data_IF_105165518943
#
_entry.id   IF_105165518943
#
_cell.length_a   1.000
_cell.length_b   1.000
_cell.length_c   1.000
_cell.angle_alpha   90.00
_cell.angle_beta   90.00
_cell.angle_gamma   90.00
#
_symmetry.space_group_name_H-M   'P 1'
#
loop_
_entity.id
_entity.type
_entity.pdbx_description
1 polymer ?
#
# COMPACT_ATOMS: atom_id res chain seq x y z
N UNK A 1 16.15 -10.89 40.08
CA UNK A 1 16.66 -10.50 38.44
C UNK A 1 15.31 -9.69 37.58
N UNK A 2 15.55 -8.42 37.76
CA UNK A 2 14.51 -7.56 37.60
C UNK A 2 14.43 -7.45 35.63
N UNK A 3 13.71 -8.73 35.08
CA UNK A 3 13.22 -8.18 33.40
C UNK A 3 12.96 -7.03 33.39
N UNK A 4 13.95 -5.82 32.43
CA UNK A 4 13.54 -4.71 32.19
C UNK A 4 12.31 -5.47 30.88
N UNK A 5 11.41 -4.58 31.15
CA UNK A 5 10.75 -4.29 29.54
C UNK A 5 11.34 -4.27 28.49
N UNK A 6 10.97 -4.95 27.16
CA UNK A 6 12.01 -5.10 25.79
C UNK A 6 11.48 -3.25 25.49
N UNK A 7 12.06 -2.53 25.36
CA UNK A 7 12.06 -1.25 25.23
C UNK A 7 11.89 -1.73 23.15
N UNK A 8 10.49 -0.55 23.13
CA UNK A 8 10.64 -0.44 21.45
C UNK A 8 11.74 0.22 21.08
N UNK A 9 12.08 -0.86 19.57
CA UNK A 9 13.27 -0.38 18.93
C UNK A 9 12.33 0.71 18.21
N UNK A 10 13.16 2.26 18.87
CA UNK A 10 13.07 3.01 17.87
C UNK A 10 13.44 3.54 16.68
N UNK A 11 12.39 3.76 15.98
CA UNK A 11 12.62 4.08 14.55
C UNK A 11 13.67 4.72 14.51
N UNK A 12 14.77 5.00 13.77
CA UNK A 12 15.86 5.72 13.37
C UNK A 12 15.57 6.94 12.72
N UNK A 13 16.19 8.22 12.54
CA UNK A 13 15.57 9.08 11.74
C UNK A 13 15.42 9.16 10.32
N UNK A 14 14.83 8.15 9.71
CA UNK A 14 14.67 7.92 8.44
C UNK A 14 13.46 7.05 7.84
N UNK A 15 12.51 6.92 8.76
CA UNK A 15 11.75 5.67 8.68
C UNK A 15 11.05 4.46 9.48
N UNK A 16 9.54 4.11 8.98
CA UNK A 16 9.57 2.59 9.39
C UNK A 16 10.37 1.76 8.66
N UNK A 17 10.73 0.94 9.36
CA UNK A 17 11.76 -0.28 8.47
C UNK A 17 10.75 -1.20 7.61
N UNK A 18 9.24 -1.13 8.33
CA UNK A 18 8.38 -2.28 7.41
C UNK A 18 7.96 -1.26 6.21
N UNK A 19 7.65 -1.82 5.35
CA UNK A 19 7.23 -0.89 3.84
C UNK A 19 6.16 -1.99 2.83
N UNK A 20 4.96 -1.09 2.54
CA UNK A 20 4.44 -2.38 0.88
C UNK A 20 4.86 -1.82 -0.31
N UNK A 21 4.54 -2.66 -0.76
CA UNK A 21 4.71 -2.08 -2.53
C UNK A 21 3.45 -2.53 -3.35
N UNK A 22 2.78 -1.73 -4.13
CA UNK A 22 2.14 -2.24 -4.39
C UNK A 22 2.16 -1.95 -6.30
N UNK A 23 1.54 -2.23 -7.34
CA UNK A 23 2.49 -2.38 -8.64
C UNK A 23 0.73 -2.72 -9.27
N UNK A 24 -0.12 -1.51 -10.51
CA UNK A 24 -1.16 -1.73 -11.24
C UNK A 24 -0.94 -1.45 -12.82
N UNK A 25 -1.86 -2.59 -13.28
CA UNK A 25 -1.63 -2.58 -15.19
C UNK A 25 -2.71 -3.01 -15.27
N UNK A 26 -3.00 -1.64 -15.98
CA UNK A 26 -4.65 -1.43 -17.14
C UNK A 26 -4.50 -2.66 -18.15
N UNK A 27 -5.81 -2.81 -17.93
CA UNK A 27 -5.65 -4.35 -19.37
C UNK A 27 -5.52 -3.94 -20.54
N UNK A 28 -5.17 -2.69 -21.06
CA UNK A 28 -4.51 -2.35 -22.70
C UNK A 28 -2.59 -2.45 -22.28
N UNK A 29 -2.46 -1.74 -20.88
CA UNK A 29 -1.01 -2.07 -20.44
C UNK A 29 -0.51 -3.73 -20.27
N UNK A 30 -1.47 -4.25 -20.37
CA UNK A 30 -0.72 -5.88 -19.96
C UNK A 30 -1.26 -6.58 -21.74
N UNK A 31 -0.25 -7.68 -21.74
CA UNK A 31 0.50 -8.49 -22.93
C UNK A 31 -1.13 -9.40 -23.11
N UNK A 32 -1.75 -10.03 -22.14
CA UNK A 32 -3.02 -10.70 -22.47
C UNK A 32 -4.13 -10.29 -21.72
N UNK A 33 -4.33 -8.40 -21.66
CA UNK A 33 -5.90 -8.37 -21.51
C UNK A 33 -5.89 -8.11 -19.95
N UNK A 34 -5.21 -9.15 -19.13
CA UNK A 34 -5.74 -9.06 -17.56
C UNK A 34 -5.62 -7.72 -17.30
N UNK A 35 -6.03 -7.08 -16.20
CA UNK A 35 -6.02 -5.98 -15.34
C UNK A 35 -4.94 -6.80 -13.81
N UNK A 36 -3.77 -6.04 -13.63
CA UNK A 36 -2.91 -6.38 -12.33
C UNK A 36 -2.80 -6.07 -11.05
N UNK A 37 -3.31 -6.32 -10.26
CA UNK A 37 -2.76 -5.70 -8.79
C UNK A 37 -1.78 -6.25 -8.24
N UNK A 38 -0.65 -5.91 -7.41
CA UNK A 38 -0.08 -6.73 -6.67
C UNK A 38 0.33 -6.01 -5.10
N UNK A 39 0.65 -6.46 -3.83
CA UNK A 39 0.81 -6.23 -2.79
C UNK A 39 2.19 -7.36 -2.49
N UNK A 40 2.86 -6.67 -2.15
CA UNK A 40 4.39 -6.69 -0.75
C UNK A 40 3.58 -6.06 0.25
N UNK A 41 4.12 -7.12 1.79
CA UNK A 41 4.12 -6.98 2.94
C UNK A 41 5.30 -7.11 3.42
N UNK A 42 6.50 -5.35 4.17
CA UNK A 42 7.26 -5.96 4.27
C UNK A 42 7.55 -5.82 6.00
N UNK A 43 7.65 -6.90 6.60
CA UNK A 43 7.64 -6.66 8.09
C UNK A 43 8.84 -8.07 8.52
N UNK A 44 9.19 -7.44 10.11
CA UNK A 44 10.64 -8.18 10.33
C UNK A 44 10.17 -9.23 11.48
N UNK A 45 9.09 -8.88 11.90
CA UNK A 45 8.62 -10.17 12.65
C UNK A 45 7.86 -11.27 12.31
N UNK A 46 7.27 -10.87 10.56
CA UNK A 46 6.24 -11.72 10.27
C UNK A 46 6.08 -12.61 9.93
N UNK A 47 5.54 -14.10 10.10
CA UNK A 47 4.78 -15.28 8.92
C UNK A 47 3.39 -14.90 8.71
N UNK A 48 3.81 -15.32 7.46
CA UNK A 48 2.67 -15.61 6.60
C UNK A 48 2.33 -16.51 5.73
N UNK A 49 0.69 -17.10 5.48
CA UNK A 49 0.54 -18.24 5.46
C UNK A 49 -0.72 -18.16 4.27
N UNK A 50 -1.19 -18.66 3.24
CA UNK A 50 -1.89 -18.57 2.46
C UNK A 50 -3.13 -19.96 2.93
N UNK A 51 -4.46 -18.83 3.25
CA UNK A 51 -5.86 -19.50 3.61
C UNK A 51 -6.83 -19.10 2.30
N UNK A 52 -7.63 -20.36 2.13
CA UNK A 52 -8.45 -20.74 1.67
C UNK A 52 -10.55 -19.92 2.87
N UNK A 53 -10.72 -18.35 2.81
CA UNK A 53 -12.13 -18.41 3.49
C UNK A 53 -12.82 -18.65 2.45
N UNK A 54 -14.07 -19.71 2.79
CA UNK A 54 -15.06 -19.89 1.72
C UNK A 54 -16.10 -18.77 1.44
N UNK A 55 -17.35 -19.09 0.86
CA UNK A 55 -18.06 -18.36 0.34
C UNK A 55 -19.07 -19.26 1.58
N UNK A 56 -19.90 -18.30 2.28
CA UNK A 56 -20.94 -18.51 3.46
C UNK A 56 -22.00 -17.97 3.04
N UNK A 57 -23.10 -18.51 3.53
CA UNK A 57 -24.56 -17.85 3.39
C UNK A 57 -25.16 -17.34 5.04
N UNK A 58 -25.41 -16.20 5.40
CA UNK A 58 -25.71 -15.89 6.90
C UNK A 58 -26.82 -15.87 7.38
N UNK A 59 -27.59 -16.44 8.30
CA UNK A 59 -28.78 -16.45 8.75
C UNK A 59 -29.62 -14.77 8.72
N UNK A 60 -30.55 -14.08 8.96
CA UNK A 60 -31.31 -12.91 9.09
C UNK A 60 -30.66 -12.77 10.27
N UNK A 61 -29.96 -11.32 10.20
CA UNK A 61 -29.65 -10.86 11.89
C UNK A 61 -28.50 -11.27 11.75
N UNK A 62 -27.88 -11.61 11.20
CA UNK A 62 -26.36 -11.56 11.39
C UNK A 62 -25.29 -10.91 11.95
N UNK A 63 -24.13 -11.26 12.39
CA UNK A 63 -23.57 -9.67 12.82
C UNK A 63 -22.22 -10.21 12.13
N UNK A 64 -21.15 -9.30 11.32
CA UNK A 64 -19.91 -9.20 10.80
C UNK A 64 -19.41 -8.25 12.01
N UNK A 65 -18.74 -9.32 12.95
CA UNK A 65 -17.25 -8.71 13.96
C UNK A 65 -16.36 -8.00 13.47
N UNK A 66 -16.02 -6.77 14.16
CA UNK A 66 -15.05 -5.63 13.81
C UNK A 66 -14.40 -5.84 14.86
N UNK A 67 -12.55 -5.79 14.41
CA UNK A 67 -11.86 -5.93 15.44
C UNK A 67 -10.87 -5.21 15.51
N UNK A 68 -10.09 -4.33 16.59
CA UNK A 68 -9.22 -3.74 16.75
C UNK A 68 -7.58 -4.09 17.10
N UNK A 69 -6.42 -3.98 16.62
CA UNK A 69 -5.36 -4.51 17.03
C UNK A 69 -5.23 -5.70 15.93
N UNK A 70 -5.25 -5.70 15.05
CA UNK A 70 -5.39 -6.71 14.05
C UNK A 70 -3.91 -6.69 13.48
N UNK A 71 -3.22 -7.89 14.36
CA UNK A 71 -1.76 -7.88 13.45
C UNK A 71 -1.60 -8.96 12.63
N UNK A 72 -0.73 -8.94 11.73
CA UNK A 72 -0.62 -9.45 10.19
C UNK A 72 -0.87 -10.74 10.16
N UNK A 73 -0.36 -11.37 11.51
CA UNK A 73 -0.36 -12.54 11.72
C UNK A 73 -1.24 -13.52 12.10
N UNK A 74 -2.54 -12.79 11.87
CA UNK A 74 -3.86 -13.35 12.45
C UNK A 74 -4.32 -14.42 11.32
N UNK A 75 -4.23 -15.42 11.07
CA UNK A 75 -5.23 -16.26 9.97
C UNK A 75 -6.78 -16.04 9.77
N UNK A 76 -7.51 -16.39 8.75
CA UNK A 76 -9.18 -16.25 9.32
C UNK A 76 -9.07 -17.30 10.35
N UNK A 77 -10.58 -16.85 11.05
CA UNK A 77 -11.04 -17.26 12.35
C UNK A 77 -10.13 -17.11 13.16
N UNK A 78 -8.69 -16.97 13.31
CA UNK A 78 -8.13 -17.07 14.56
C UNK A 78 -8.34 -15.63 15.36
N UNK A 79 -9.19 -15.54 16.56
CA UNK A 79 -9.19 -14.32 17.38
C UNK A 79 -8.12 -14.25 18.19
N UNK A 80 -7.10 -14.73 18.10
CA UNK A 80 -6.73 -14.74 19.26
C UNK A 80 -5.64 -13.21 19.55
N UNK A 81 -5.46 -12.52 20.74
CA UNK A 81 -4.89 -11.29 20.58
C UNK A 81 -5.76 -10.29 20.60
N UNK A 82 -7.02 -10.36 19.61
CA UNK A 82 -7.48 -9.34 18.82
C UNK A 82 -8.62 -8.73 20.12
N UNK A 83 -8.72 -7.36 19.60
CA UNK A 83 -9.55 -6.77 20.77
C UNK A 83 -11.26 -6.44 20.21
N UNK A 84 -11.84 -6.91 20.46
CA UNK A 84 -13.34 -6.25 19.62
C UNK A 84 -13.43 -4.95 19.78
N UNK A 85 -13.95 -4.15 18.76
CA UNK A 85 -14.41 -3.10 18.49
C UNK A 85 -15.67 -2.75 17.96
N UNK A 86 -16.69 -3.63 17.62
CA UNK A 86 -17.77 -3.64 18.09
C UNK A 86 -18.43 -4.80 16.70
N UNK A 87 -19.56 -4.36 16.19
CA UNK A 87 -20.27 -5.26 15.09
C UNK A 87 -20.74 -5.00 14.37
N UNK A 88 -21.34 -4.96 13.05
CA UNK A 88 -22.31 -4.16 11.65
C UNK A 88 -22.43 -5.30 11.05
N UNK A 89 -23.87 -5.01 10.46
CA UNK A 89 -25.07 -6.01 9.90
C UNK A 89 -24.17 -6.55 8.56
N UNK A 90 -24.29 -8.10 8.73
CA UNK A 90 -23.32 -9.07 8.03
C UNK A 90 -24.81 -9.20 6.44
N UNK A 91 -24.02 -9.34 5.62
CA UNK A 91 -24.87 -9.26 4.77
C UNK A 91 -25.07 -10.94 4.13
N UNK A 92 -26.35 -11.09 3.74
CA UNK A 92 -27.08 -12.74 3.44
C UNK A 92 -26.06 -13.85 3.19
N UNK A 93 -24.77 -13.45 2.10
CA UNK A 93 -23.99 -14.11 1.49
C UNK A 93 -22.74 -13.29 1.47
N UNK A 94 -21.49 -14.05 1.45
CA UNK A 94 -20.01 -13.60 1.96
C UNK A 94 -19.41 -13.90 0.81
N UNK A 95 -18.95 -13.38 -0.61
CA UNK A 95 -17.69 -14.42 -1.15
C UNK A 95 -16.84 -15.03 -0.38
N UNK A 96 -16.25 -16.25 -1.07
CA UNK A 96 -15.06 -16.78 -0.40
C UNK A 96 -14.08 -15.94 -0.94
N UNK A 97 -12.89 -16.31 -0.83
CA UNK A 97 -11.49 -15.06 -0.45
C UNK A 97 -10.53 -15.99 -0.47
N UNK A 98 -9.28 -15.36 -1.12
CA UNK A 98 -8.17 -15.70 -0.61
C UNK A 98 -7.32 -14.89 0.14
N UNK A 99 -7.02 -15.64 1.77
CA UNK A 99 -6.07 -14.59 2.58
C UNK A 99 -4.79 -14.70 2.64
N UNK A 100 -3.77 -13.84 2.74
CA UNK A 100 -2.42 -13.99 2.97
C UNK A 100 -2.11 -12.66 3.36
N UNK A 101 -1.85 -12.16 4.77
CA UNK A 101 -1.95 -11.28 5.55
C UNK A 101 -2.77 -10.34 5.64
N UNK A 102 -3.28 -9.82 4.61
CA UNK A 102 -4.50 -9.65 4.08
C UNK A 102 -5.46 -10.22 3.03
N UNK A 103 -6.87 -10.33 2.71
CA UNK A 103 -7.86 -11.02 1.81
C UNK A 103 -7.27 -10.04 0.54
N UNK A 104 -6.69 -10.95 -0.58
CA UNK A 104 -6.31 -10.36 -1.87
C UNK A 104 -7.01 -10.40 -2.61
N UNK A 105 -7.66 -11.90 -2.79
CA UNK A 105 -8.54 -11.99 -3.95
C UNK A 105 -9.69 -13.00 -3.63
N UNK A 106 -10.66 -12.11 -4.42
CA UNK A 106 -12.33 -13.10 -3.67
C UNK A 106 -13.01 -13.43 -5.04
N UNK A 107 -13.81 -15.02 -5.10
CA UNK A 107 -14.33 -15.44 -6.19
C UNK A 107 -14.69 -15.12 -7.16
N UNK A 108 -15.01 -13.30 -7.34
CA UNK A 108 -15.46 -12.81 -8.30
C UNK A 108 -14.49 -11.86 -8.74
N UNK A 109 -12.82 -12.36 -8.81
CA UNK A 109 -11.73 -11.80 -9.02
C UNK A 109 -11.84 -10.26 -8.52
N UNK A 110 -12.56 -9.91 -7.42
CA UNK A 110 -11.80 -8.40 -7.15
C UNK A 110 -10.81 -8.77 -6.21
N UNK A 111 -9.60 -7.98 -6.50
CA UNK A 111 -8.51 -8.03 -6.12
C UNK A 111 -8.11 -7.17 -5.07
N UNK A 112 -7.49 -6.94 -4.09
CA UNK A 112 -6.87 -5.82 -3.38
C UNK A 112 -5.75 -5.81 -2.79
N UNK A 113 -5.24 -4.94 -3.18
CA UNK A 113 -3.38 -4.98 -2.75
C UNK A 113 -3.48 -3.44 -1.43
N UNK A 114 -2.46 -3.45 -0.89
CA UNK A 114 -2.53 -2.53 0.38
C UNK A 114 -1.27 -1.99 0.31
N UNK A 115 -1.00 -0.65 0.35
CA UNK A 115 0.38 -0.06 0.53
C UNK A 115 0.09 1.03 1.81
N UNK A 116 0.59 1.22 3.09
CA UNK A 116 0.24 2.40 3.82
C UNK A 116 1.09 3.92 3.21
N UNK A 117 0.71 4.69 3.66
CA UNK A 117 1.22 6.05 3.31
C UNK A 117 1.26 6.76 4.65
N UNK A 118 0.92 6.53 6.10
CA UNK A 118 0.50 7.24 7.08
C UNK A 118 -0.14 8.70 7.23
N UNK A 119 0.18 9.75 6.34
CA UNK A 119 -0.57 10.74 6.34
C UNK A 119 -0.06 11.33 7.80
N UNK A 120 -0.64 12.39 7.43
CA UNK A 120 -0.73 13.70 8.63
C UNK A 120 -1.49 13.03 10.17
N UNK A 121 -0.96 13.23 11.27
CA UNK A 121 -1.46 12.47 12.70
C UNK A 121 -2.48 13.26 12.84
N UNK A 122 -2.36 14.41 12.47
CA UNK A 122 -4.11 15.62 12.85
C UNK A 122 -5.28 15.06 12.46
N UNK A 123 -4.98 14.16 11.48
CA UNK A 123 -6.02 13.17 10.85
C UNK A 123 -6.58 11.74 11.34
N UNK A 124 -5.90 11.27 12.52
CA UNK A 124 -5.90 10.16 13.21
C UNK A 124 -6.94 10.67 13.77
N UNK A 125 -7.97 9.41 13.66
CA UNK A 125 -9.38 9.17 14.59
C UNK A 125 -9.52 8.25 15.89
N UNK A 126 -9.83 8.29 16.85
CA UNK A 126 -10.26 7.40 17.98
C UNK A 126 -11.48 6.91 18.41
N UNK A 127 -12.32 7.54 17.11
CA UNK A 127 -13.87 7.19 17.17
C UNK A 127 -14.36 6.08 15.86
N UNK A 128 -13.23 5.89 15.11
CA UNK A 128 -13.20 4.92 13.53
C UNK A 128 -13.22 3.20 14.28
N UNK A 129 -13.95 2.47 14.03
CA UNK A 129 -14.57 1.20 13.74
C UNK A 129 -13.82 0.48 13.28
N UNK A 130 -13.24 1.06 12.10
CA UNK A 130 -12.89 0.20 10.84
C UNK A 130 -11.57 0.51 10.75
N UNK A 131 -10.60 -0.51 10.79
CA UNK A 131 -9.10 -0.33 10.55
C UNK A 131 -9.23 -0.77 9.13
N UNK A 132 -8.14 -0.75 8.53
CA UNK A 132 -7.53 -1.41 7.15
C UNK A 132 -7.59 -2.82 6.41
N UNK A 133 -7.37 -3.78 7.56
CA UNK A 133 -7.57 -4.97 7.42
C UNK A 133 -8.89 -5.34 7.61
N UNK A 134 -9.77 -4.50 8.34
CA UNK A 134 -11.39 -4.76 8.46
C UNK A 134 -11.98 -4.66 7.15
N UNK A 135 -11.49 -3.42 6.96
CA UNK A 135 -12.15 -2.60 5.40
C UNK A 135 -12.00 -3.56 4.17
N UNK A 136 -10.74 -3.81 3.88
CA UNK A 136 -9.79 -5.05 3.02
C UNK A 136 -11.09 -6.21 2.85
N UNK A 137 -11.14 -7.00 4.37
CA UNK A 137 -11.82 -8.28 4.44
C UNK A 137 -13.49 -7.44 3.69
N UNK A 138 -14.29 -6.95 4.53
CA UNK A 138 -15.29 -6.03 4.27
C UNK A 138 -16.00 -6.10 3.06
N UNK A 139 -14.98 -5.34 2.23
CA UNK A 139 -14.96 -5.79 0.83
C UNK A 139 -14.56 -7.06 -0.05
N UNK A 140 -13.51 -7.92 -0.03
CA UNK A 140 -13.23 -8.92 -0.36
C UNK A 140 -14.73 -9.78 0.20
N UNK A 141 -15.72 -9.98 0.83
CA UNK A 141 -16.51 -10.48 1.39
C UNK A 141 -17.71 -10.06 0.55
N UNK A 142 -17.75 -9.18 0.21
CA UNK A 142 -19.18 -7.99 0.04
C UNK A 142 -19.02 -7.93 -2.01
N UNK A 143 -18.25 -7.43 -2.55
CA UNK A 143 -18.08 -6.98 -3.38
C UNK A 143 -17.78 -7.41 -4.86
N UNK A 144 -17.87 -7.46 -5.70
CA UNK A 144 -17.31 -8.45 -7.25
C UNK A 144 -17.41 -7.24 -8.21
N UNK A 145 -17.22 -5.77 -7.94
CA UNK A 145 -16.54 -5.56 -8.69
C UNK A 145 -15.51 -3.76 -7.49
N UNK A 146 -14.53 -3.44 -8.39
CA UNK A 146 -13.84 -2.23 -7.58
C UNK A 146 -14.56 -1.39 -7.83
N UNK A 147 -15.55 -0.93 -8.61
CA UNK A 147 -16.51 0.45 -7.89
C UNK A 147 -17.35 0.35 -7.10
N UNK A 148 -18.03 -0.87 -7.19
CA UNK A 148 -18.70 -1.40 -5.65
C UNK A 148 -17.91 -1.69 -4.36
N UNK A 149 -16.92 -1.94 -4.62
CA UNK A 149 -15.98 -1.91 -3.16
C UNK A 149 -15.61 -1.00 -3.12
N UNK A 150 -14.98 0.29 -4.03
CA UNK A 150 -15.00 1.45 -3.53
C UNK A 150 -15.46 2.43 -2.77
N UNK A 151 -17.51 1.99 -3.49
CA UNK A 151 -18.28 2.93 -3.08
C UNK A 151 -18.79 1.87 -1.27
N UNK A 152 -18.70 0.81 -1.15
CA UNK A 152 -18.93 0.28 -0.20
C UNK A 152 -17.64 0.48 1.05
N UNK A 153 -16.81 0.93 0.71
CA UNK A 153 -15.79 1.19 1.70
C UNK A 153 -16.11 2.28 2.24
N UNK A 154 -16.73 3.56 1.59
CA UNK A 154 -16.85 4.77 1.44
C UNK A 154 -18.17 4.69 2.20
N UNK A 155 -18.97 4.06 2.17
CA UNK A 155 -20.49 4.43 2.72
C UNK A 155 -20.08 3.39 4.20
N UNK A 156 -19.35 2.32 4.58
CA UNK A 156 -18.90 1.85 5.68
C UNK A 156 -18.20 2.35 6.39
N UNK A 157 -17.24 3.73 6.20
CA UNK A 157 -16.23 4.49 6.55
C UNK A 157 -16.81 5.42 7.27
N UNK A 158 -17.78 6.32 6.34
CA UNK A 158 -18.63 7.05 6.97
C UNK A 158 -20.12 7.05 8.27
N UNK A 159 -20.13 5.54 8.07
CA UNK A 159 -21.22 4.91 9.10
C UNK A 159 -20.61 4.84 10.45
N UNK A 160 -19.47 4.53 9.86
CA UNK A 160 -18.67 3.38 11.16
C UNK A 160 -17.03 4.03 11.34
N UNK A 161 -16.56 5.06 10.98
CA UNK A 161 -15.58 5.28 10.84
C UNK A 161 -13.95 4.62 10.81
N UNK A 162 -13.25 5.41 10.08
CA UNK A 162 -11.71 4.86 9.82
C UNK A 162 -11.26 4.91 11.44
N UNK A 163 -10.27 3.88 11.78
CA UNK A 163 -9.60 4.20 13.09
C UNK A 163 -8.13 3.49 12.50
N UNK A 164 -7.35 4.10 11.62
CA UNK A 164 -5.85 3.98 11.01
C UNK A 164 -5.04 4.36 10.29
N UNK A 165 -3.75 4.87 10.30
CA UNK A 165 -3.27 5.41 9.76
C UNK A 165 -3.22 5.42 7.77
N UNK A 166 -2.90 6.68 7.36
CA UNK A 166 -3.31 6.67 5.72
C UNK A 166 -2.94 5.57 5.11
N UNK A 167 -3.84 4.84 4.07
CA UNK A 167 -3.78 3.70 3.38
C UNK A 167 -4.23 4.39 2.14
N UNK A 168 -3.04 3.36 1.58
CA UNK A 168 -3.92 3.56 -0.32
C UNK A 168 -3.99 1.74 -0.61
N UNK A 169 -5.42 1.54 -1.03
CA UNK A 169 -5.72 0.31 -1.64
C UNK A 169 -6.13 0.15 -3.55
N UNK A 170 -4.61 -0.46 -3.64
CA UNK A 170 -5.06 -0.95 -4.82
C UNK A 170 -6.13 -1.80 -5.23
N UNK A 171 -7.53 -1.44 -5.80
CA UNK A 171 -7.99 -2.29 -6.26
C UNK A 171 -8.92 -2.75 -7.48
N UNK A 172 -8.64 -3.94 -8.20
CA UNK A 172 -9.05 -4.13 -9.23
C UNK A 172 -10.31 -5.43 -9.69
N UNK A 173 -11.06 -5.18 -10.41
CA UNK A 173 -11.78 -5.93 -11.38
C UNK A 173 -10.82 -6.61 -12.23
N UNK A 174 -11.93 -7.01 -13.29
CA UNK A 174 -11.39 -8.07 -14.48
C UNK A 174 -11.24 -7.12 -15.79
N UNK A 175 -12.14 -5.67 -15.76
CA UNK A 175 -12.12 -4.76 -15.95
C UNK A 175 -11.38 -3.50 -16.20
N UNK A 176 -10.90 -3.56 -14.70
CA UNK A 176 -10.60 -1.54 -14.32
C UNK A 176 -9.51 -1.59 -12.66
N UNK A 177 -8.59 -0.93 -12.94
CA UNK A 177 -7.89 -1.08 -11.26
C UNK A 177 -7.84 0.21 -10.67
N UNK A 178 -7.99 0.62 -9.48
CA UNK A 178 -8.52 2.00 -8.77
C UNK A 178 -7.26 1.92 -7.83
N UNK A 179 -6.36 3.56 -7.37
CA UNK A 179 -6.20 3.38 -6.47
C UNK A 179 -7.02 4.20 -5.56
N UNK A 180 -7.41 4.04 -3.90
CA UNK A 180 -8.08 3.94 -3.06
C UNK A 180 -7.05 4.60 -1.79
N UNK A 181 -7.71 5.98 -1.85
CA UNK A 181 -6.14 6.45 -0.47
C UNK A 181 -7.38 6.88 0.57
N UNK A 182 -7.12 6.54 1.55
CA UNK A 182 -8.09 7.11 2.99
C UNK A 182 -7.43 7.30 4.04
N UNK A 183 -7.45 8.28 4.83
CA UNK A 183 -7.34 8.77 6.27
C UNK A 183 -8.15 8.84 7.09
N UNK A 184 -8.18 9.08 8.21
CA UNK A 184 -9.22 9.68 9.62
C UNK A 184 -9.94 11.04 9.34
N UNK A 185 -10.65 11.08 9.59
CA UNK A 185 -11.45 12.37 9.21
C UNK A 185 -10.79 13.46 10.75
N UNK A 186 -9.87 13.27 11.31
CA UNK A 186 -9.32 13.93 12.20
C UNK A 186 -9.80 13.86 13.52
N UNK A 187 -9.34 13.84 14.79
CA UNK A 187 -9.66 13.66 16.30
C UNK A 187 -11.21 13.59 16.68
N UNK A 188 -11.51 12.97 17.40
CA UNK A 188 -12.67 13.21 17.75
C UNK A 188 -14.14 12.96 17.07
N UNK A 189 -13.71 12.72 15.76
CA UNK A 189 -15.07 12.98 14.79
C UNK A 189 -15.02 11.43 14.28
N UNK A 190 -16.10 10.90 13.75
CA UNK A 190 -16.48 9.47 13.02
C UNK A 190 -16.54 9.70 11.53
N UNK A 191 -16.26 8.91 10.61
CA UNK A 191 -15.91 9.10 8.97
C UNK A 191 -14.67 8.69 8.97
N UNK A 192 -14.58 9.21 7.81
CA UNK A 192 -13.12 9.17 6.93
C UNK A 192 -12.86 10.20 5.97
N UNK A 193 -11.67 10.68 5.45
CA UNK A 193 -11.45 11.34 4.28
C UNK A 193 -10.67 10.20 3.24
N UNK A 194 -11.55 10.07 1.97
CA UNK A 194 -10.51 9.18 0.89
C UNK A 194 -11.03 9.76 -0.59
N UNK A 195 -10.11 9.19 -1.43
CA UNK A 195 -9.93 9.51 -2.60
C UNK A 195 -10.10 8.36 -3.56
N UNK A 196 -10.68 7.81 -4.70
CA UNK A 196 -10.29 6.85 -5.67
C UNK A 196 -9.67 7.90 -7.10
N UNK A 197 -8.70 7.01 -7.47
CA UNK A 197 -8.22 7.32 -9.06
C UNK A 197 -8.42 6.13 -9.59
N UNK A 198 -8.54 6.56 -11.07
CA UNK A 198 -8.52 5.04 -12.06
C UNK A 198 -7.44 5.40 -12.43
N UNK A 199 -6.30 4.10 -12.60
CA UNK A 199 -5.79 3.75 -13.15
C UNK A 199 -5.84 3.63 -14.83
N UNK A 200 -5.53 4.45 -15.78
CA UNK A 200 -6.11 4.40 -17.05
C UNK A 200 -5.38 3.25 -17.61
N UNK A 201 -6.40 2.32 -18.79
CA UNK A 201 -6.31 1.18 -18.96
C UNK A 201 -5.20 0.71 -19.58
N UNK A 202 -4.38 1.65 -20.69
CA UNK A 202 -3.36 1.56 -21.35
C UNK A 202 -2.00 2.04 -20.73
N UNK A 203 -2.32 2.24 -18.99
CA UNK A 203 -1.18 3.03 -18.12
C UNK A 203 -0.88 1.63 -16.84
N UNK A 204 0.26 1.73 -16.04
CA UNK A 204 0.84 1.62 -15.22
C UNK A 204 0.58 2.37 -14.05
N UNK A 205 0.69 1.91 -12.93
CA UNK A 205 0.94 2.66 -11.88
C UNK A 205 1.93 2.32 -10.15
N UNK A 206 2.26 2.70 -9.44
CA UNK A 206 2.61 2.16 -8.24
C UNK A 206 2.43 2.84 -7.26
N UNK A 207 2.09 2.09 -6.55
CA UNK A 207 2.76 2.90 -4.67
C UNK A 207 3.21 1.88 -3.79
N UNK A 208 4.56 2.95 -3.49
CA UNK A 208 5.56 2.78 -2.82
C UNK A 208 5.28 3.34 -0.76
N UNK A 209 4.18 3.14 -0.38
CA UNK A 209 4.20 3.91 0.97
C UNK A 209 3.76 5.71 0.74
N UNK A 210 3.79 6.03 -0.06
CA UNK A 210 3.25 7.26 -0.52
C UNK A 210 1.89 7.79 -1.27
N UNK A 211 1.06 8.58 -0.59
CA UNK A 211 -0.24 9.24 -0.93
C UNK A 211 0.06 9.57 -2.41
N UNK A 212 -0.42 8.79 -3.36
CA UNK A 212 -0.67 9.64 -4.90
C UNK A 212 -1.45 10.24 -5.80
N UNK A 213 -2.48 9.93 -5.64
CA UNK A 213 -3.79 11.07 -5.72
C UNK A 213 -3.25 12.39 -5.58
N UNK A 214 -3.26 13.01 -6.69
CA UNK A 214 -2.94 14.42 -6.69
C UNK A 214 -4.01 15.26 -6.92
N UNK A 215 -4.79 15.75 -8.23
CA UNK A 215 -5.80 16.35 -8.28
C UNK A 215 -7.15 15.31 -8.38
N UNK A 216 -8.09 16.24 -7.87
CA UNK A 216 -9.39 15.46 -7.55
C UNK A 216 -10.11 16.35 -8.70
N UNK A 217 -10.92 14.99 -9.34
CA UNK A 217 -12.18 15.98 -10.63
C UNK A 217 -13.12 15.22 -10.25
N UNK A 218 -14.24 15.71 -9.60
CA UNK A 218 -15.31 14.88 -9.33
C UNK A 218 -16.79 15.20 -10.52
N UNK A 219 -16.20 15.78 -11.37
CA UNK A 219 -17.19 15.76 -12.91
C UNK A 219 -16.43 14.94 -13.57
N UNK A 220 -15.42 14.04 -13.66
CA UNK A 220 -14.79 13.07 -14.18
C UNK A 220 -15.15 12.16 -13.39
N UNK A 221 -16.67 11.54 -13.15
CA UNK A 221 -17.18 10.26 -12.49
C UNK A 221 -16.34 8.79 -12.89
N UNK A 222 -15.72 8.88 -14.46
CA UNK A 222 -15.45 7.83 -14.83
C UNK A 222 -14.04 7.74 -14.28
N UNK A 223 -13.46 8.36 -13.75
CA UNK A 223 -11.78 8.31 -13.19
C UNK A 223 -11.78 9.02 -11.62
N UNK A 224 -12.79 9.59 -10.88
CA UNK A 224 -12.82 9.87 -10.03
C UNK A 224 -13.69 9.96 -8.89
N UNK A 225 -13.05 9.39 -7.64
CA UNK A 225 -14.80 9.20 -6.57
C UNK A 225 -13.92 9.92 -5.49
N UNK A 226 -14.82 9.95 -4.82
CA UNK A 226 -14.50 10.76 -3.18
C UNK A 226 -15.47 10.75 -1.99
N UNK A 227 -15.06 11.13 -1.30
CA UNK A 227 -15.91 11.52 -0.14
C UNK A 227 -16.39 13.09 0.09
N UNK A 228 -17.57 13.11 0.38
CA UNK A 228 -18.46 14.32 0.32
C UNK A 228 -17.65 15.39 1.11
N UNK A 229 -16.81 15.28 2.00
CA UNK A 229 -16.06 15.64 2.71
C UNK A 229 -14.55 16.09 2.12
N UNK A 230 -13.93 16.07 1.17
CA UNK A 230 -12.75 15.54 0.64
C UNK A 230 -11.84 16.79 0.77
N UNK A 231 -12.46 18.15 0.96
CA UNK A 231 -12.12 19.28 0.43
C UNK A 231 -12.70 20.24 1.44
N UNK A 232 -13.59 20.13 2.16
CA UNK A 232 -14.38 20.66 3.17
C UNK A 232 -13.45 20.39 4.51
N UNK A 233 -13.31 18.92 4.41
CA UNK A 233 -12.28 18.47 6.00
C UNK A 233 -10.73 19.33 5.40
N UNK A 234 -10.07 19.36 4.84
CA UNK A 234 -8.93 20.20 4.78
C UNK A 234 -9.13 21.71 5.12
N UNK A 235 -10.22 22.19 4.30
CA UNK A 235 -10.78 23.66 4.72
C UNK A 235 -10.34 23.78 6.31
N UNK A 236 -11.62 23.21 7.00
CA UNK A 236 -11.91 23.01 8.36
C UNK A 236 -10.56 22.61 9.37
N UNK A 237 -9.68 22.46 8.57
CA UNK A 237 -8.53 21.67 9.63
C UNK A 237 -7.01 22.78 9.03
N UNK A 238 -7.65 24.11 8.12
CA UNK A 238 -6.55 24.64 7.37
C UNK A 238 -5.22 23.95 7.03
N UNK A 239 -5.22 22.45 6.33
CA UNK A 239 -4.81 22.26 5.38
C UNK A 239 -4.89 22.56 3.85
N UNK A 240 -5.93 23.48 3.42
CA UNK A 240 -5.61 23.53 2.03
C UNK A 240 -6.79 25.46 2.77
N UNK A 241 -6.17 26.22 1.36
CA UNK A 241 -7.64 27.24 1.68
C UNK A 241 -7.54 27.38 -0.38
N UNK A 242 -9.27 27.32 -0.34
CA UNK A 242 -9.63 27.35 -1.73
C UNK A 242 -9.10 28.72 -2.23
N UNK A 243 -9.42 29.69 -1.44
CA UNK A 243 -9.06 31.61 -1.77
C UNK A 243 -7.23 31.63 -1.88
N UNK A 244 -6.70 30.56 -1.70
CA UNK A 244 -4.92 30.90 -2.15
C UNK A 244 -4.78 30.91 -3.22
N UNK A 245 -5.43 30.30 -4.67
CA UNK A 245 -4.98 29.89 -5.74
C UNK A 245 -4.69 28.91 -6.14
N UNK A 246 -4.05 28.09 -4.66
CA UNK A 246 -3.40 27.47 -5.30
C UNK A 246 -4.38 25.67 -5.15
N UNK A 247 -3.80 24.49 -6.06
CA UNK A 247 -4.83 23.58 -6.05
C UNK A 247 -5.05 22.17 -5.06
N UNK A 248 -6.03 22.20 -4.91
CA UNK A 248 -6.29 20.74 -4.10
C UNK A 248 -5.62 19.70 -4.72
N UNK A 249 -4.74 19.27 -3.60
CA UNK A 249 -3.95 17.80 -3.78
C UNK A 249 -3.75 17.02 -3.06
N UNK A 250 -4.73 16.10 -2.80
CA UNK A 250 -4.79 15.10 -1.71
C UNK A 250 -3.49 14.70 -1.22
N UNK A 251 -2.51 14.32 -2.35
CA UNK A 251 -1.49 13.87 -1.64
C UNK A 251 -0.59 14.36 -0.88
N UNK A 252 -0.54 16.11 -1.01
CA UNK A 252 0.26 17.17 -0.17
C UNK A 252 -0.86 17.73 1.02
N UNK A 253 -2.02 17.97 1.06
CA UNK A 253 -3.00 17.90 2.00
C UNK A 253 -2.97 16.99 3.49
N UNK A 254 -3.00 15.56 2.81
CA UNK A 254 -3.32 14.56 3.67
C UNK A 254 -2.41 13.65 3.78
N UNK A 255 -1.48 13.45 2.83
CA UNK A 255 -0.38 12.80 2.67
C UNK A 255 1.04 13.15 3.48
N UNK A 256 1.87 12.48 3.47
CA UNK A 256 3.02 12.61 3.69
C UNK A 256 3.98 12.40 1.95
N UNK A 257 4.29 13.24 1.76
CA UNK A 257 5.36 12.86 0.19
C UNK A 257 6.75 13.21 0.57
N UNK A 258 7.29 13.36 2.14
CA UNK A 258 8.72 13.34 2.44
C UNK A 258 9.51 12.07 2.28
N UNK A 259 8.73 10.90 2.14
CA UNK A 259 9.58 9.86 1.99
C UNK A 259 10.73 9.64 0.72
N UNK A 260 11.75 9.72 0.68
CA UNK A 260 12.82 9.32 -0.53
C UNK A 260 12.71 7.91 -1.06
N UNK A 261 12.46 6.81 -0.43
CA UNK A 261 12.56 6.15 -0.41
C UNK A 261 11.25 5.19 -1.22
N UNK A 262 9.89 5.98 -0.93
CA UNK A 262 8.56 5.46 -1.53
C UNK A 262 8.83 6.17 -2.99
N UNK A 263 9.18 7.65 -3.19
CA UNK A 263 9.37 8.04 -4.52
C UNK A 263 10.58 7.31 -5.19
N UNK A 264 11.47 6.79 -4.33
CA UNK A 264 12.84 6.03 -5.32
C UNK A 264 12.20 4.50 -6.20
N UNK A 265 11.07 4.33 -5.12
CA UNK A 265 10.64 2.81 -5.58
C UNK A 265 9.64 3.32 -6.87
N UNK A 266 8.89 3.78 -7.17
CA UNK A 266 8.03 4.99 -7.92
C UNK A 266 8.84 5.14 -9.14
N UNK A 267 10.11 5.89 -9.33
CA UNK A 267 10.77 6.19 -9.63
C UNK A 267 11.58 5.18 -10.95
N UNK A 268 12.40 4.10 -9.65
CA UNK A 268 12.20 2.65 -10.77
C UNK A 268 11.55 2.29 -11.42
N UNK A 269 10.33 2.23 -11.13
CA UNK A 269 9.25 0.93 -11.71
C UNK A 269 8.91 2.20 -13.20
N UNK A 270 8.80 3.42 -13.04
CA UNK A 270 8.31 3.92 -14.29
C UNK A 270 10.45 4.16 -15.25
N UNK A 271 11.30 4.24 -14.77
CA UNK A 271 12.15 4.49 -15.13
C UNK A 271 13.09 2.81 -16.09
N UNK A 272 12.13 1.74 -15.86
CA UNK A 272 12.43 0.56 -16.32
C UNK A 272 10.89 0.59 -17.55
N UNK A 273 9.42 1.19 -16.89
CA UNK A 273 8.60 0.98 -18.22
C UNK A 273 8.27 1.89 -18.71
N UNK A 274 8.28 3.00 -18.54
CA UNK A 274 8.45 4.12 -19.80
C UNK A 274 10.18 4.53 -19.48
N UNK A 275 11.30 4.36 -19.94
CA UNK A 275 12.34 4.85 -19.64
C UNK A 275 12.85 6.36 -20.37
N UNK A 276 11.73 6.27 -21.69
CA UNK A 276 11.88 8.04 -22.26
C UNK A 276 11.66 8.68 -21.83
N UNK A 277 10.91 9.02 -20.53
CA UNK A 277 10.25 9.89 -19.56
C UNK A 277 11.29 10.73 -19.24
N UNK A 278 12.83 9.71 -19.07
CA UNK A 278 14.10 10.53 -17.98
C UNK A 278 13.93 11.49 -17.25
N UNK A 279 12.67 10.48 -16.07
CA UNK A 279 12.49 11.30 -14.67
C UNK A 279 13.78 11.20 -13.81
N UNK A 280 14.00 12.20 -13.17
CA UNK A 280 14.93 12.36 -12.16
C UNK A 280 14.59 11.33 -11.13
N UNK A 281 15.41 10.37 -10.49
CA UNK A 281 15.55 9.53 -9.15
C UNK A 281 15.51 10.40 -8.26
N UNK A 282 15.76 11.59 -8.16
CA UNK A 282 15.47 12.43 -7.13
C UNK A 282 14.46 13.86 -6.98
N UNK A 283 13.74 13.65 -8.12
CA UNK A 283 12.45 14.32 -8.31
C UNK A 283 11.34 13.93 -6.89
N UNK A 284 10.57 14.72 -7.08
CA UNK A 284 9.59 15.34 -6.09
C UNK A 284 8.11 14.34 -6.60
N UNK A 285 8.00 15.12 -7.81
CA UNK A 285 6.66 14.64 -8.25
C UNK A 285 6.88 13.99 -9.60
N UNK A 286 6.49 12.88 -9.21
CA UNK A 286 6.07 11.63 -10.52
C UNK A 286 4.69 11.98 -10.83
N UNK A 287 4.71 11.31 -12.15
CA UNK A 287 3.00 11.41 -12.78
C UNK A 287 2.26 10.05 -11.72
N UNK A 288 0.69 10.28 -11.85
CA UNK A 288 0.26 9.09 -10.80
C UNK A 288 0.43 7.94 -11.82
N UNK A 289 0.13 7.70 -12.63
CA UNK A 289 0.40 6.65 -13.77
C UNK A 289 1.19 6.96 -15.33
N UNK A 290 2.00 5.95 -15.61
CA UNK A 290 2.27 6.30 -17.01
C UNK A 290 1.99 5.37 -17.69
N UNK A 291 2.08 5.77 -19.36
CA UNK A 291 1.99 4.83 -20.41
C UNK A 291 3.53 3.55 -20.71
N UNK A 292 3.46 1.99 -20.31
CA UNK A 292 4.63 2.09 -20.46
C UNK A 292 5.10 0.97 -21.65
N UNK A 293 6.54 1.41 -22.18
CA UNK A 293 6.53 1.56 -23.72
C UNK A 293 6.50 0.07 -24.48
N UNK A 294 6.37 -1.00 -23.16
CA UNK A 294 6.15 -2.43 -24.32
C UNK A 294 4.92 -2.48 -23.07
N UNK A 295 4.33 -3.97 -23.64
CA UNK A 295 3.21 -4.12 -22.63
C UNK A 295 3.86 -5.25 -21.50
N UNK A 296 3.55 -5.36 -20.10
CA UNK A 296 3.57 -5.90 -18.89
C UNK A 296 2.93 -7.10 -19.07
N UNK A 297 3.71 -8.03 -18.46
CA UNK A 297 3.44 -9.59 -18.72
C UNK A 297 3.41 -9.86 -17.11
N UNK A 298 3.54 -10.80 -16.85
CA UNK A 298 3.18 -11.20 -14.93
C UNK A 298 4.58 -11.66 -14.73
N UNK A 299 5.65 -12.14 -15.67
CA UNK A 299 6.86 -12.30 -15.91
C UNK A 299 7.56 -10.93 -15.56
N UNK A 300 7.54 -9.87 -16.07
CA UNK A 300 8.34 -8.52 -15.96
C UNK A 300 7.28 -7.81 -14.86
N UNK A 301 6.53 -7.87 -14.33
CA UNK A 301 6.01 -7.89 -12.91
C UNK A 301 6.64 -8.29 -12.01
N UNK A 302 7.12 -9.76 -11.97
CA UNK A 302 8.02 -10.64 -10.82
C UNK A 302 9.14 -9.98 -11.01
N UNK A 303 9.91 -9.51 -12.42
CA UNK A 303 10.84 -8.42 -12.24
C UNK A 303 11.46 -7.44 -11.76
N UNK A 304 9.81 -6.67 -11.81
CA UNK A 304 10.18 -5.25 -11.21
C UNK A 304 10.21 -5.23 -9.71
N UNK A 305 9.88 -6.41 -9.21
CA UNK A 305 9.85 -6.94 -7.65
C UNK A 305 10.87 -7.55 -7.33
N UNK A 306 11.44 -8.10 -8.05
CA UNK A 306 13.40 -8.88 -8.02
C UNK A 306 14.36 -7.45 -8.51
N UNK A 307 13.84 -6.06 -8.89
CA UNK A 307 14.65 -5.34 -9.29
C UNK A 307 15.25 -4.71 -8.10
N UNK A 308 17.09 -4.90 -8.25
CA UNK A 308 17.83 -4.11 -6.85
C UNK A 308 18.40 -3.12 -7.11
N UNK A 309 17.90 -1.84 -8.36
CA UNK A 309 18.46 -1.07 -9.23
C UNK A 309 19.60 -0.90 -9.69
N UNK A 310 19.67 -2.32 -10.16
CA UNK A 310 20.90 -2.65 -11.29
C UNK A 310 21.23 -1.65 -12.47
N UNK A 311 22.56 -1.46 -12.63
CA UNK A 311 22.90 -0.35 -13.80
C UNK A 311 22.82 0.82 -13.23
N UNK A 312 22.00 1.59 -12.16
CA UNK A 312 22.03 2.68 -11.74
C UNK A 312 22.94 3.41 -10.81
N UNK A 313 22.92 4.58 -10.08
CA UNK A 313 23.79 5.01 -9.06
C UNK A 313 23.30 4.20 -8.14
N UNK A 314 22.06 3.83 -7.70
CA UNK A 314 21.43 3.08 -6.54
C UNK A 314 21.82 1.65 -6.52
N UNK A 315 22.50 1.50 -7.25
CA UNK A 315 22.46 -0.38 -7.31
C UNK A 315 22.93 -1.24 -6.52
N UNK A 316 21.77 -1.75 -5.46
CA UNK A 316 22.61 -2.37 -4.10
C UNK A 316 23.59 -3.30 -4.49
N UNK A 317 23.78 -4.13 -5.03
CA UNK A 317 25.17 -4.61 -5.83
C UNK A 317 26.20 -4.24 -5.53
N UNK A 318 26.49 -2.96 -6.07
CA UNK A 318 27.84 -2.05 -5.83
C UNK A 318 28.09 -1.28 -4.44
N UNK A 319 27.42 -1.50 -3.48
CA UNK A 319 27.39 -1.46 -2.33
C UNK A 319 28.05 -2.12 -1.31
N UNK A 320 27.79 -3.49 -1.45
CA UNK A 320 28.38 -4.76 -1.09
C UNK A 320 30.28 -4.96 -1.80
N UNK A 321 31.04 -3.67 -1.20
CA UNK A 321 32.19 -3.88 -1.01
C UNK A 321 33.10 -4.26 -0.22
N UNK A 322 33.83 -5.42 -0.17
CA UNK A 322 34.93 -5.65 0.57
C UNK A 322 36.65 -5.22 0.14
N UNK A 323 36.91 -5.82 1.25
CA UNK A 323 38.87 -5.08 0.92
C UNK A 323 38.82 -6.87 0.38
N UNK A 324 39.75 -6.84 -0.95
CA UNK A 324 40.01 -8.26 -1.46
C UNK A 324 41.33 -8.44 -0.99
N UNK A 325 41.64 -9.41 -1.56
CA UNK A 325 43.36 -9.93 -0.52
C UNK A 325 44.33 -9.23 -1.73
N UNK A 326 44.01 -8.14 -2.69
CA UNK A 326 44.79 -7.48 -2.75
C UNK A 326 45.08 -6.05 -2.59
N UNK A 327 44.13 -5.83 -1.65
CA UNK A 327 43.76 -4.47 -0.89
C UNK A 327 42.85 -3.77 -1.73
N UNK A 328 42.02 -3.91 -2.81
CA UNK A 328 41.46 -3.26 -3.55
C UNK A 328 40.08 -3.57 -3.00
N UNK A 329 38.67 -2.58 -3.61
CA UNK A 329 37.52 -2.86 -3.73
C UNK A 329 36.88 -4.01 -4.60
N UNK A 330 36.69 -5.39 -4.18
CA UNK A 330 35.50 -5.89 -4.57
C UNK A 330 34.40 -6.39 -4.19
N UNK A 331 33.58 -7.01 -5.26
CA UNK A 331 31.99 -7.59 -4.64
C UNK A 331 32.13 -8.15 -3.42
N UNK A 332 31.64 -8.20 -2.78
CA UNK A 332 31.07 -9.26 -1.72
C UNK A 332 30.93 -10.17 -2.23
N UNK A 333 31.30 -11.56 -2.27
CA UNK A 333 30.59 -12.90 -1.43
C UNK A 333 28.88 -12.89 -1.51
N UNK A 334 28.91 -11.78 -0.55
CA UNK A 334 27.45 -11.90 0.21
C UNK A 334 26.39 -11.02 -0.76
N UNK A 335 27.60 -10.35 -1.75
CA UNK A 335 26.47 -9.46 -2.59
C UNK A 335 25.30 -10.16 -3.36
N UNK A 336 24.15 -10.52 -2.54
CA UNK A 336 23.07 -11.21 -2.97
C UNK A 336 21.94 -10.44 -2.59
N UNK A 337 21.51 -9.89 -3.47
CA UNK A 337 19.53 -9.11 -2.79
C UNK A 337 18.97 -10.53 -2.25
N UNK A 338 18.81 -11.00 -2.58
CA UNK A 338 17.85 -12.38 -2.68
C UNK A 338 18.26 -13.10 -1.20
N UNK A 339 19.35 -12.75 -0.36
CA UNK A 339 19.34 -13.65 0.74
C UNK A 339 18.99 -12.98 1.61
N UNK A 340 18.31 -14.06 2.67
CA UNK A 340 17.28 -13.56 3.73
C UNK A 340 18.20 -12.83 4.48
N UNK A 341 17.48 -11.75 4.76
CA UNK A 341 18.38 -10.49 5.95
C UNK A 341 19.21 -11.55 7.30
N UNK A 342 18.27 -12.58 7.73
CA UNK A 342 18.93 -12.91 9.05
C UNK A 342 20.29 -14.33 8.48
N UNK A 343 20.29 -14.34 6.83
CA UNK A 343 21.26 -15.33 6.78
C UNK A 343 22.44 -13.90 6.33
N UNK A 344 22.70 -12.81 6.66
CA UNK A 344 23.45 -12.14 6.58
C UNK A 344 23.32 -10.81 7.92
N UNK A 345 23.85 -11.76 8.65
CA UNK A 345 24.75 -10.63 10.04
C UNK A 345 25.55 -9.81 9.42
N UNK A 346 26.23 -10.03 8.77
CA UNK A 346 27.48 -8.89 8.72
C UNK A 346 26.63 -7.31 7.95
N UNK A 347 25.68 -7.82 7.26
CA UNK A 347 25.03 -6.45 6.57
C UNK A 347 23.96 -5.40 7.82
N UNK A 348 23.81 -6.42 9.21
CA UNK A 348 23.32 -5.62 10.06
C UNK A 348 24.89 -4.53 10.48
N UNK A 349 26.08 -5.21 10.64
CA UNK A 349 27.14 -4.58 10.80
C UNK A 349 27.12 -3.13 10.35
N UNK A 350 26.92 -3.70 9.19
CA UNK A 350 27.76 -2.35 8.14
C UNK A 350 26.45 -1.47 7.68
N UNK A 351 26.63 -0.16 8.43
CA UNK A 351 25.19 0.36 8.58
C UNK A 351 25.22 0.87 7.40
N UNK A 352 25.96 0.98 6.39
CA UNK A 352 26.08 1.23 4.88
C UNK A 352 24.47 1.00 4.12
N UNK A 353 24.32 -0.75 4.43
CA UNK A 353 23.17 -1.29 3.38
C UNK A 353 21.94 -0.75 3.74
N UNK A 354 21.37 -0.46 5.47
CA UNK A 354 20.65 -0.33 6.11
C UNK A 354 19.87 0.87 5.23
N UNK A 355 20.49 1.54 4.55
CA UNK A 355 19.47 3.04 3.96
C UNK A 355 19.35 2.46 2.26
N UNK A 356 20.32 1.82 2.16
CA UNK A 356 19.57 1.17 0.42
C UNK A 356 18.80 -0.02 0.40
N UNK A 357 19.74 -1.12 1.26
CA UNK A 357 19.45 -2.77 1.17
C UNK A 357 17.86 -2.90 1.67
N UNK A 358 17.37 -2.08 2.16
CA UNK A 358 16.01 -2.38 2.53
C UNK A 358 14.98 -1.89 1.51
N UNK A 359 15.56 -1.18 0.30
CA UNK A 359 14.57 -0.22 -0.10
C UNK A 359 14.29 -0.82 -1.24
N UNK A 360 14.51 -2.48 -1.79
CA UNK A 360 14.17 -2.54 -3.50
C UNK A 360 12.97 -2.37 -3.56
N UNK A 361 12.20 -2.77 -5.33
CA UNK A 361 11.08 -2.22 -5.17
C UNK A 361 10.42 -3.37 -4.21
N UNK A 362 10.68 -4.27 -4.24
CA UNK A 362 9.88 -5.35 -2.88
C UNK A 362 11.08 -6.11 -2.19
N UNK A 363 10.56 -6.25 -0.82
CA UNK A 363 11.87 -6.96 0.45
C UNK A 363 11.43 -8.80 -0.19
N UNK A 364 11.95 -9.72 -0.53
CA UNK A 364 12.26 -11.29 -0.22
C UNK A 364 12.95 -10.96 1.27
N UNK A 365 12.03 -11.91 1.72
CA UNK A 365 12.46 -12.50 3.43
C UNK A 365 12.46 -13.81 3.14
#
# INVERSE_FOLDING_TARGET
MLFAPAGGLLAGPGGTRDGCTTITVGRLASTDGSVMTSHTCDGHDGRTWMSVVPHMKHPKGAEAIIYSNTDYMVGPGDTTGLIYAGSIPQVPETYGYIFSIYPCINERQLTIGESTFGGKDLMKSDKGMINCYELTRLMAERCATAREAIKTAGALLEKYGYNDGGECLTIADTKEVWHFEVIGPGQGKVGAVWAAQRVPDDHVSINGNSSRILEVDLKDRDNFMASDNVFSAAEELGLWDPKSGEPFRFAYVYGDRKSMWARRREWRVFDILAPSLGLDPNGENFPFSVKPEEKVSVDKMMELFADTYEGTEYDMTKLMLVTGEDGKAVKSPYANPFMNYDQMPLWKINGALNEMGERTIARFY
#
